data_IF_448507952612
#
_entry.id   IF_448507952612
#
_cell.length_a   1.000
_cell.length_b   1.000
_cell.length_c   1.000
_cell.angle_alpha   90.00
_cell.angle_beta   90.00
_cell.angle_gamma   90.00
#
_symmetry.space_group_name_H-M   'P 1'
#
loop_
_entity.id
_entity.type
_entity.pdbx_description
1 polymer ?
#
# COMPACT_ATOMS: atom_id res chain seq x y z
N UNK A 1 -33.20 -20.90 25.49
CA UNK A 1 -33.13 -21.31 24.10
C UNK A 1 -31.36 -20.59 23.84
N UNK A 2 -30.97 -21.69 23.43
CA UNK A 2 -28.91 -21.36 23.53
C UNK A 2 -29.13 -21.03 21.64
N UNK A 3 -29.00 -19.19 21.83
CA UNK A 3 -28.41 -19.03 20.08
C UNK A 3 -26.88 -19.20 20.22
N UNK A 4 -26.43 -20.27 19.16
CA UNK A 4 -24.90 -20.76 19.11
C UNK A 4 -24.67 -20.00 18.11
N UNK A 5 -24.25 -18.67 18.43
CA UNK A 5 -23.18 -17.80 16.95
C UNK A 5 -22.13 -18.63 16.61
N UNK A 6 -22.62 -18.89 15.16
CA UNK A 6 -21.61 -19.44 14.80
C UNK A 6 -20.58 -18.30 14.31
N UNK A 7 -19.36 -19.01 14.63
CA UNK A 7 -17.99 -18.21 14.63
C UNK A 7 -17.58 -18.05 13.33
N UNK A 8 -17.96 -17.02 13.12
CA UNK A 8 -17.11 -16.42 11.39
C UNK A 8 -15.55 -16.87 11.92
N UNK A 9 -15.00 -17.19 10.80
CA UNK A 9 -13.71 -17.52 10.75
C UNK A 9 -12.64 -16.31 9.33
N UNK A 10 -11.94 -15.88 10.04
CA UNK A 10 -11.69 -14.70 8.61
C UNK A 10 -10.18 -15.11 8.63
N UNK A 11 -9.63 -15.92 7.22
CA UNK A 11 -8.31 -15.96 6.43
C UNK A 11 -7.65 -14.84 5.93
N UNK A 12 -6.74 -14.29 6.29
CA UNK A 12 -6.15 -13.05 5.61
C UNK A 12 -4.79 -13.56 4.99
N UNK A 13 -4.94 -13.62 3.37
CA UNK A 13 -3.51 -13.96 2.98
C UNK A 13 -2.67 -12.47 1.65
N UNK A 14 -1.49 -12.25 1.87
CA UNK A 14 -1.04 -11.26 1.63
C UNK A 14 0.27 -12.31 0.11
N UNK A 15 0.08 -11.88 -0.78
CA UNK A 15 1.50 -11.90 -2.03
C UNK A 15 1.90 -10.29 -1.98
N UNK A 16 3.20 -10.75 -2.11
CA UNK A 16 4.07 -9.40 -2.65
C UNK A 16 5.29 -9.51 -3.77
N UNK A 17 5.49 -8.96 -4.80
CA UNK A 17 6.29 -8.72 -5.87
C UNK A 17 7.15 -7.27 -5.66
N UNK A 18 8.29 -7.41 -6.04
CA UNK A 18 9.05 -6.03 -6.31
C UNK A 18 9.93 -6.38 -7.50
N UNK A 19 10.14 -5.45 -8.27
CA UNK A 19 10.80 -5.19 -9.22
C UNK A 19 12.15 -4.52 -9.18
N UNK A 20 13.02 -4.33 -8.44
CA UNK A 20 14.11 -3.18 -8.27
C UNK A 20 13.96 -2.96 -6.99
N UNK A 21 14.74 -1.70 -6.19
CA UNK A 21 15.00 -1.64 -4.70
C UNK A 21 13.70 -1.36 -4.10
N UNK A 22 12.63 -0.87 -4.47
CA UNK A 22 11.55 -0.43 -3.73
C UNK A 22 10.42 -1.56 -3.86
N UNK A 23 9.76 -1.68 -2.44
CA UNK A 23 8.78 -2.46 -2.26
C UNK A 23 7.59 -2.36 -1.49
N UNK A 24 6.57 -2.26 -1.61
CA UNK A 24 5.40 -2.30 -1.13
C UNK A 24 5.66 -3.17 0.25
N UNK A 25 5.99 -2.84 1.49
CA UNK A 25 6.59 -3.17 2.51
C UNK A 25 4.95 -3.88 3.31
N UNK A 26 4.05 -2.93 3.64
CA UNK A 26 2.74 -2.88 4.00
C UNK A 26 2.03 -2.20 3.15
N UNK A 27 0.62 -2.61 2.82
CA UNK A 27 -0.44 -1.68 2.71
C UNK A 27 -2.03 -2.10 3.94
N UNK A 28 -2.00 -1.12 4.60
CA UNK A 28 -2.97 -1.21 5.71
C UNK A 28 -4.50 -1.71 5.72
N UNK A 29 -4.62 -3.11 5.74
CA UNK A 29 -6.00 -3.50 5.87
C UNK A 29 -7.57 -2.49 5.83
N UNK A 30 -7.17 -1.71 6.17
CA UNK A 30 -7.93 -0.88 6.89
C UNK A 30 -7.83 0.64 6.26
N UNK A 31 -7.61 0.72 4.93
CA UNK A 31 -7.14 1.67 3.73
C UNK A 31 -6.13 2.65 4.58
N UNK A 32 -5.99 2.77 6.25
CA UNK A 32 -5.25 3.96 6.98
C UNK A 32 -3.91 4.53 5.94
N UNK A 33 -3.03 3.40 5.21
CA UNK A 33 -1.78 4.17 4.83
C UNK A 33 -1.41 2.51 3.85
N UNK A 34 -0.21 3.35 2.51
CA UNK A 34 0.30 2.18 2.61
C UNK A 34 2.11 2.65 3.10
N UNK A 35 2.63 1.77 2.89
CA UNK A 35 4.40 2.13 3.57
C UNK A 35 4.78 1.46 2.06
N UNK A 36 6.06 2.04 1.43
CA UNK A 36 7.06 1.73 0.77
C UNK A 36 8.08 1.63 1.37
N UNK A 37 9.36 0.91 1.30
CA UNK A 37 10.74 0.70 1.52
C UNK A 37 11.78 0.68 0.38
N UNK A 38 12.50 1.35 0.77
CA UNK A 38 13.96 1.31 -0.38
C UNK A 38 15.17 0.02 0.21
N UNK A 39 14.73 -0.95 0.03
CA UNK A 39 15.45 -2.36 0.37
C UNK A 39 16.98 -2.55 -0.10
N UNK A 40 17.45 -1.44 -0.83
CA UNK A 40 18.61 -1.13 -1.02
C UNK A 40 19.46 -1.14 0.04
N UNK A 41 20.73 -2.24 -0.01
CA UNK A 41 21.28 -2.51 1.23
C UNK A 41 22.75 -2.58 0.85
N UNK A 42 23.70 -3.09 1.59
CA UNK A 42 24.84 -3.19 1.38
C UNK A 42 25.68 -2.39 0.57
N UNK A 43 26.64 -2.94 -0.49
CA UNK A 43 27.42 -2.26 -1.85
C UNK A 43 26.46 -1.46 -2.89
N UNK A 44 25.32 -1.72 -2.61
CA UNK A 44 24.14 -0.81 -3.42
C UNK A 44 22.83 0.22 -2.77
N UNK A 45 24.00 0.40 -1.83
CA UNK A 45 23.25 1.70 -1.28
C UNK A 45 23.02 3.51 -2.20
N UNK A 46 21.71 2.75 -3.03
CA UNK A 46 21.43 3.86 -3.89
C UNK A 46 20.11 4.46 -3.47
N UNK A 47 19.63 5.92 -3.16
CA UNK A 47 18.82 7.05 -3.15
C UNK A 47 17.74 6.75 -4.54
N UNK A 48 16.37 6.34 -4.20
CA UNK A 48 15.47 6.03 -5.22
C UNK A 48 14.79 7.67 -5.10
N UNK A 49 14.85 7.89 -6.23
CA UNK A 49 13.85 8.92 -6.92
C UNK A 49 12.66 8.60 -6.75
N UNK A 50 11.67 8.25 -6.29
CA UNK A 50 9.99 8.42 -6.68
C UNK A 50 9.11 9.59 -7.25
N UNK A 51 9.96 10.90 -7.68
CA UNK A 51 8.99 11.72 -8.93
C UNK A 51 8.73 11.19 -9.95
N UNK A 52 7.29 10.94 -9.98
CA UNK A 52 6.61 11.04 -11.16
C UNK A 52 5.80 9.28 -11.40
N UNK A 53 6.49 8.40 -10.17
CA UNK A 53 5.76 6.98 -9.56
C UNK A 53 4.26 7.37 -9.24
N UNK A 54 3.73 6.56 -9.22
CA UNK A 54 2.10 5.92 -9.07
C UNK A 54 1.53 5.03 -8.13
N UNK A 55 1.51 5.52 -6.88
CA UNK A 55 0.54 4.35 -6.19
C UNK A 55 -0.53 4.27 -6.71
N UNK A 56 -1.24 2.64 -7.40
CA UNK A 56 -2.65 2.42 -7.73
C UNK A 56 -3.20 1.38 -6.35
N UNK A 57 -4.24 1.79 -6.09
CA UNK A 57 -5.11 1.09 -5.41
C UNK A 57 -6.37 -0.16 -5.92
N UNK A 58 -6.48 -0.78 -5.77
CA UNK A 58 -8.08 -1.28 -6.54
C UNK A 58 -8.42 -2.36 -5.23
N UNK A 59 -9.94 -1.97 -5.26
CA UNK A 59 -10.32 -2.64 -3.88
C UNK A 59 -11.86 -3.59 -4.59
N UNK A 60 -11.85 -5.20 -4.22
CA UNK A 60 -12.80 -5.67 -4.83
C UNK A 60 -13.02 -5.85 -5.89
N UNK A 61 -11.56 -5.70 -6.97
CA UNK A 61 -11.68 -5.75 -8.63
C UNK A 61 -12.39 -4.48 -9.33
N UNK A 62 -12.84 -3.43 -8.50
CA UNK A 62 -13.48 -2.14 -8.83
C UNK A 62 -12.27 -1.23 -9.37
N UNK A 63 -11.67 -1.63 -11.09
CA UNK A 63 -11.21 -1.04 -11.36
C UNK A 63 -10.95 0.29 -11.96
N UNK A 64 -12.42 0.53 -12.17
CA UNK A 64 -13.16 2.01 -12.44
C UNK A 64 -13.33 3.19 -10.74
N UNK A 65 -12.94 2.35 -9.74
CA UNK A 65 -12.32 3.29 -8.88
C UNK A 65 -10.83 3.17 -8.17
N UNK A 66 -10.00 2.52 -8.67
CA UNK A 66 -8.75 2.63 -8.62
C UNK A 66 -8.58 3.74 -7.85
N UNK A 67 -7.66 4.10 -6.71
CA UNK A 67 -7.28 5.12 -5.98
C UNK A 67 -6.10 5.35 -6.50
N UNK A 68 -5.53 6.44 -7.00
CA UNK A 68 -4.05 6.72 -7.31
C UNK A 68 -3.27 8.21 -6.69
N UNK A 69 -2.35 7.85 -6.12
CA UNK A 69 -1.39 8.71 -5.90
C UNK A 69 -0.21 9.30 -6.42
N UNK A 70 -0.11 10.15 -6.71
CA UNK A 70 1.62 10.68 -7.51
C UNK A 70 2.45 11.16 -6.71
N UNK A 71 3.31 10.57 -6.70
CA UNK A 71 4.60 11.52 -5.86
C UNK A 71 5.06 12.45 -6.78
N UNK A 72 5.18 13.61 -6.41
CA UNK A 72 5.88 14.99 -7.16
C UNK A 72 7.34 14.90 -7.07
N UNK A 73 7.71 14.82 -5.76
CA UNK A 73 9.41 14.82 -5.59
C UNK A 73 9.16 14.66 -4.57
N UNK A 74 9.85 13.15 -4.55
CA UNK A 74 10.42 12.03 -3.11
C UNK A 74 11.38 11.63 -3.57
N UNK A 75 12.34 11.77 -2.18
CA UNK A 75 14.13 10.76 -2.65
C UNK A 75 13.62 10.01 -1.16
N UNK A 76 13.88 8.67 -2.00
CA UNK A 76 13.36 7.30 -0.94
C UNK A 76 14.87 7.07 -0.65
N UNK A 77 15.71 7.28 0.70
CA UNK A 77 16.99 6.71 1.10
C UNK A 77 17.12 4.98 1.37
N UNK A 78 18.24 4.40 0.58
CA UNK A 78 18.50 3.19 0.89
C UNK A 78 18.34 2.82 3.16
N UNK A 79 17.52 1.96 2.87
CA UNK A 79 16.83 1.33 4.06
C UNK A 79 16.00 2.29 4.81
N UNK A 80 15.98 3.33 4.18
CA UNK A 80 14.54 3.65 4.51
C UNK A 80 12.82 3.03 4.25
N UNK A 81 12.29 3.97 5.00
CA UNK A 81 10.49 3.77 4.33
C UNK A 81 9.46 4.70 4.29
N UNK A 82 8.52 5.25 3.77
CA UNK A 82 7.82 6.09 3.93
C UNK A 82 5.88 5.77 3.95
N UNK A 83 5.45 5.94 4.93
CA UNK A 83 4.10 5.90 4.72
C UNK A 83 3.21 7.19 4.20
N UNK A 84 2.55 6.85 3.53
CA UNK A 84 1.62 7.68 2.48
C UNK A 84 -0.07 7.03 2.96
N UNK A 85 0.08 8.22 4.29
CA UNK A 85 -1.46 8.03 5.11
C UNK A 85 -2.82 8.23 4.36
N UNK A 86 -3.58 8.13 4.22
CA UNK A 86 -5.28 8.58 3.92
C UNK A 86 -5.56 10.10 4.67
N UNK A 87 -6.41 10.92 4.30
CA UNK A 87 -6.56 11.66 5.46
C UNK A 87 -7.35 11.73 6.57
N UNK A 88 -8.11 10.31 6.73
CA UNK A 88 -8.62 10.33 7.77
C UNK A 88 -7.84 10.17 9.11
N UNK A 89 -6.84 9.12 8.63
CA UNK A 89 -5.43 8.84 9.00
C UNK A 89 -4.22 10.11 9.54
N UNK A 90 -4.11 10.84 8.98
CA UNK A 90 -3.05 12.41 8.89
C UNK A 90 -2.56 12.41 10.46
N UNK A 91 -3.73 12.72 11.63
CA UNK A 91 -3.27 12.70 12.56
C UNK A 91 -2.07 11.30 13.11
N UNK A 92 -1.81 10.59 12.51
CA UNK A 92 -1.25 9.37 12.83
C UNK A 92 0.20 9.37 12.24
N UNK A 93 0.91 10.56 10.96
CA UNK A 93 2.05 10.58 10.71
C UNK A 93 2.89 11.59 10.82
N UNK A 94 4.16 10.91 11.09
CA UNK A 94 5.38 11.09 11.43
C UNK A 94 6.17 12.45 10.41
N UNK A 95 6.94 12.75 11.14
CA UNK A 95 7.87 13.45 10.52
C UNK A 95 7.88 13.51 9.18
N UNK A 96 8.57 12.29 8.66
CA UNK A 96 8.72 11.73 6.90
C UNK A 96 7.92 10.87 6.72
N UNK A 97 6.75 10.72 6.97
CA UNK A 97 5.65 10.39 5.95
C UNK A 97 4.76 11.27 5.37
N UNK A 98 3.68 10.83 4.44
CA UNK A 98 3.16 11.75 3.54
C UNK A 98 1.54 11.40 3.93
N UNK A 99 1.07 12.49 3.56
CA UNK A 99 -0.16 12.63 3.42
C UNK A 99 -1.45 12.89 2.45
N UNK A 100 -1.82 11.84 1.52
CA UNK A 100 -2.74 11.90 0.47
C UNK A 100 -4.03 12.71 1.08
N UNK A 101 -4.29 13.92 0.65
CA UNK A 101 -5.24 14.17 1.25
C UNK A 101 -6.85 14.54 0.36
N UNK A 102 -6.43 13.79 -0.99
CA UNK A 102 -7.66 14.20 -1.66
C UNK A 102 -8.26 12.80 -1.72
N UNK A 103 -8.10 11.96 -0.74
CA UNK A 103 -8.98 10.63 -0.17
C UNK A 103 -9.01 10.46 1.29
N UNK A 104 -10.36 10.11 1.45
CA UNK A 104 -10.01 10.33 3.35
C UNK A 104 -10.09 8.86 3.29
N UNK A 105 -9.97 7.20 2.44
CA UNK A 105 -9.55 6.13 2.57
C UNK A 105 -8.69 5.56 1.36
N UNK A 106 -7.78 4.99 1.72
CA UNK A 106 -7.02 4.12 0.56
C UNK A 106 -7.95 2.89 0.36
N UNK A 107 -9.31 3.15 1.09
CA UNK A 107 -10.22 1.72 0.52
C UNK A 107 -9.80 0.24 1.32
N UNK A 108 -10.71 -0.73 2.08
CA UNK A 108 -10.15 -1.53 2.34
C UNK A 108 -11.69 -2.96 1.72
N UNK A 109 -11.68 -4.20 1.42
CA UNK A 109 -12.25 -4.94 0.70
C UNK A 109 -11.61 -6.34 1.13
N UNK A 110 -12.37 -6.97 0.57
CA UNK A 110 -11.82 -8.42 0.48
C UNK A 110 -10.92 -9.12 -0.20
N UNK A 111 -10.89 -8.41 -1.51
CA UNK A 111 -9.49 -8.91 -2.03
C UNK A 111 -9.34 -7.19 -2.81
N UNK A 112 -7.73 -7.07 -2.38
CA UNK A 112 -7.32 -5.47 -2.81
C UNK A 112 -5.65 -5.78 -3.39
N UNK A 113 -5.45 -5.12 -4.78
CA UNK A 113 -4.50 -5.04 -5.08
C UNK A 113 -3.99 -3.58 -4.93
N UNK A 114 -2.29 -3.31 -4.40
CA UNK A 114 -2.02 -2.33 -4.15
C UNK A 114 -0.32 -2.54 -5.29
N UNK A 115 -0.38 -1.61 -6.21
CA UNK A 115 0.38 -1.76 -6.87
C UNK A 115 1.48 -0.18 -7.30
N UNK A 116 2.88 -0.16 -7.15
CA UNK A 116 4.26 1.21 -7.51
C UNK A 116 4.06 0.72 -9.00
N UNK A 117 3.51 2.11 -9.58
CA UNK A 117 4.32 2.25 -10.60
C UNK A 117 5.30 3.26 -10.72
N UNK A 118 6.31 3.30 -12.30
CA UNK A 118 7.26 3.80 -12.30
C UNK A 118 6.12 5.11 -13.44
N UNK A 119 6.97 6.02 -13.32
CA UNK A 119 6.61 7.30 -14.42
C UNK A 119 6.34 6.83 -15.72
N UNK A 120 6.54 6.04 -16.68
CA UNK A 120 6.57 4.74 -17.58
C UNK A 120 5.37 4.25 -17.73
N UNK A 121 4.91 4.43 -16.07
CA UNK A 121 3.71 2.44 -16.38
C UNK A 121 4.26 1.69 -16.20
N UNK A 122 5.60 1.17 -15.65
CA UNK A 122 5.55 -0.26 -15.41
C UNK A 122 5.54 -0.40 -14.11
N UNK A 123 5.04 -1.76 -13.50
CA UNK A 123 5.01 -1.76 -12.26
C UNK A 123 6.30 -2.33 -11.82
N UNK A 124 6.37 -2.14 -10.91
CA UNK A 124 7.83 -1.75 -10.02
C UNK A 124 7.52 -2.47 -8.62
N UNK A 125 6.41 -2.89 -8.20
CA UNK A 125 6.07 -3.50 -6.63
C UNK A 125 4.21 -3.60 -7.04
N UNK A 126 4.04 -5.03 -6.27
CA UNK A 126 2.64 -5.23 -6.33
C UNK A 126 2.62 -5.52 -4.71
N UNK A 127 1.23 -5.55 -4.12
CA UNK A 127 0.88 -6.03 -2.79
C UNK A 127 -0.75 -6.29 -3.03
N UNK A 128 -0.93 -8.20 -3.00
CA UNK A 128 -2.15 -8.40 -2.85
C UNK A 128 -2.62 -8.79 -1.62
N UNK A 129 -3.48 -8.29 -1.16
CA UNK A 129 -4.26 -8.96 0.01
C UNK A 129 -5.62 -9.81 -0.36
N UNK A 130 -5.92 -10.93 0.04
CA UNK A 130 -7.48 -11.58 0.18
C UNK A 130 -7.51 -11.83 1.46
N UNK A 131 -9.13 -11.65 2.20
CA UNK A 131 -9.14 -12.23 2.83
C UNK A 131 -10.65 -12.99 2.70
N UNK A 132 -10.61 -14.24 2.61
CA UNK A 132 -11.56 -15.44 3.01
C UNK A 132 -12.35 -15.60 4.29
N UNK A 133 -13.80 -15.21 4.41
CA UNK A 133 -14.96 -15.81 5.22
C UNK A 133 -15.47 -16.58 4.96
N UNK A 134 -14.76 -17.88 6.72
CA UNK A 134 -15.78 -18.94 6.02
C UNK A 134 -16.47 -19.15 7.67
N UNK A 135 -17.70 -19.47 7.35
CA UNK A 135 -18.76 -20.44 8.36
C UNK A 135 -18.55 -21.62 8.94
#
# INVERSE_FOLDING_TARGET
>A
MKVMRGEVSAKTTYQRTANGPVSIAEANPEGKYIMLENNSNGGIRKDVDLSGFRLRRVVDNNRARAIEYTFHSFLLKPGRSVKIFARSAAAQAGPNDLVFRDVESWGAGAEVVTTLLNEKGEEKASHIQKTNYSH
#
